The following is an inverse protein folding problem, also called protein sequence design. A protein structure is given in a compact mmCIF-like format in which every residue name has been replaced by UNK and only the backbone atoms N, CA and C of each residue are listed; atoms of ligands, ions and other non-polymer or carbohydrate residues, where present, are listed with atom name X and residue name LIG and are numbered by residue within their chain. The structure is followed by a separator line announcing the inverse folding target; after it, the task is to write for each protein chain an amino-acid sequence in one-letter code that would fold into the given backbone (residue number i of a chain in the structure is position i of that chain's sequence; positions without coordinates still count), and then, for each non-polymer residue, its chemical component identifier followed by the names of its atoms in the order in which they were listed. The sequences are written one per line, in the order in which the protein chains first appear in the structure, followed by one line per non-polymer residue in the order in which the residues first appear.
data_IF_303124442215
#
_entry.id   IF_303124442215
#
_cell.length_a   1.000
_cell.length_b   1.000
_cell.length_c   1.000
_cell.angle_alpha   90.00
_cell.angle_beta   90.00
_cell.angle_gamma   90.00
#
_symmetry.space_group_name_H-M   'P 1'
#
loop_
_entity.id
_entity.type
_entity.pdbx_description
1 polymer ?
#
# COMPACT_ATOMS: atom_id res chain seq x y z
N UNK A 1 15.58 -0.18 28.82
CA UNK A 1 14.24 -0.53 28.09
C UNK A 1 14.25 0.67 26.90
N UNK A 2 13.80 0.33 25.67
CA UNK A 2 13.61 0.77 24.81
C UNK A 2 12.52 0.81 24.11
N UNK A 3 11.67 1.32 24.42
CA UNK A 3 10.36 1.05 23.56
C UNK A 3 11.05 1.40 21.94
N UNK A 4 10.61 -0.24 21.57
CA UNK A 4 10.91 -0.57 19.97
C UNK A 4 9.41 -0.28 19.24
N UNK A 5 9.47 1.16 18.88
CA UNK A 5 8.38 1.70 18.24
C UNK A 5 8.09 1.23 16.76
N UNK A 6 7.13 0.59 16.66
CA UNK A 6 7.17 0.00 15.43
C UNK A 6 6.77 0.71 14.31
N UNK A 7 6.88 2.10 14.44
CA UNK A 7 7.51 3.15 13.44
C UNK A 7 8.39 3.35 13.15
N UNK A 8 9.36 2.46 13.60
CA UNK A 8 10.98 3.01 13.52
C UNK A 8 11.48 1.52 12.54
N UNK A 9 10.80 0.19 12.79
CA UNK A 9 11.04 -0.96 11.82
C UNK A 9 10.29 -0.70 10.84
N UNK A 10 9.55 -0.05 10.37
CA UNK A 10 8.49 0.26 8.95
C UNK A 10 9.25 1.07 8.62
N UNK A 11 10.10 2.04 8.48
CA UNK A 11 10.91 2.94 8.15
C UNK A 11 11.96 2.62 7.68
N UNK A 12 13.00 1.71 8.43
CA UNK A 12 14.25 0.57 7.86
C UNK A 12 14.03 0.11 6.47
N UNK A 13 12.61 -0.37 6.28
CA UNK A 13 12.58 -1.21 5.30
C UNK A 13 12.14 -0.41 3.77
N UNK A 14 11.38 0.99 4.46
CA UNK A 14 11.61 1.35 2.49
C UNK A 14 13.03 2.55 2.26
N UNK A 15 14.03 2.62 3.21
CA UNK A 15 15.32 3.20 2.52
C UNK A 15 15.56 2.41 2.28
N UNK A 16 16.01 0.73 2.33
CA UNK A 16 16.66 0.02 1.21
C UNK A 16 16.34 -0.33 -0.36
N UNK A 17 14.89 0.01 -0.49
CA UNK A 17 14.32 -0.11 -1.83
C UNK A 17 14.70 1.09 -2.51
N UNK A 18 14.93 2.63 -1.84
CA UNK A 18 15.42 3.77 -2.33
C UNK A 18 16.84 3.53 -2.92
N UNK A 19 17.82 2.39 -2.39
CA UNK A 19 19.07 2.63 -2.68
C UNK A 19 19.56 1.91 -3.71
N UNK A 20 19.09 1.48 -4.49
CA UNK A 20 19.38 0.15 -5.59
C UNK A 20 19.60 1.35 -7.11
N UNK A 21 19.30 2.87 -7.30
CA UNK A 21 20.01 3.03 -8.51
C UNK A 21 20.28 4.53 -8.03
N UNK A 22 21.91 5.05 -7.54
CA UNK A 22 22.58 6.57 -7.44
C UNK A 22 23.37 6.58 -8.94
N UNK A 23 22.71 7.04 -9.66
CA UNK A 23 23.99 7.62 -10.91
C UNK A 23 22.95 8.24 -11.37
N UNK A 24 22.16 9.53 -11.11
CA UNK A 24 21.53 10.26 -11.41
C UNK A 24 21.79 12.12 -10.78
N UNK A 25 22.45 12.94 -11.38
CA UNK A 25 22.32 14.49 -11.34
C UNK A 25 21.95 14.56 -10.16
N UNK A 26 22.48 15.42 -9.19
CA UNK A 26 21.99 16.27 -8.11
C UNK A 26 21.36 17.66 -8.43
N UNK A 27 19.85 18.04 -8.93
CA UNK A 27 18.77 18.91 -8.83
C UNK A 27 17.61 18.18 -8.11
N UNK A 28 17.28 18.58 -6.82
CA UNK A 28 16.64 18.60 -5.61
C UNK A 28 15.09 18.18 -6.95
N UNK A 29 14.78 17.09 -7.06
CA UNK A 29 13.42 16.44 -7.04
C UNK A 29 13.24 15.66 -6.12
N UNK A 30 13.13 16.36 -4.99
CA UNK A 30 12.16 15.56 -3.94
C UNK A 30 11.06 15.13 -4.91
N UNK A 31 10.84 13.40 -4.14
CA UNK A 31 9.55 12.04 -4.85
C UNK A 31 8.32 13.18 -3.97
N UNK A 32 7.49 13.56 -4.33
CA UNK A 32 6.12 14.06 -4.33
C UNK A 32 5.84 12.71 -2.98
N UNK A 33 6.36 11.42 -3.09
CA UNK A 33 5.45 10.56 -2.61
C UNK A 33 6.10 10.98 -0.73
N UNK A 34 7.54 11.83 -0.52
CA UNK A 34 8.17 12.34 0.36
C UNK A 34 6.95 13.25 1.22
N UNK A 35 6.24 14.03 0.34
CA UNK A 35 5.32 14.73 0.97
C UNK A 35 4.14 13.87 1.54
N UNK A 36 3.71 12.52 1.26
CA UNK A 36 2.33 12.45 2.13
C UNK A 36 2.63 11.89 3.06
N UNK A 37 2.35 12.03 4.54
CA UNK A 37 2.36 11.98 5.46
C UNK A 37 1.45 10.86 5.81
N UNK A 38 2.09 9.42 6.01
CA UNK A 38 1.09 8.36 6.61
C UNK A 38 0.56 8.01 8.51
N UNK A 39 -0.74 7.59 8.48
CA UNK A 39 -0.52 7.90 9.38
C UNK A 39 -1.51 6.79 10.00
N UNK A 40 -0.96 5.88 10.63
CA UNK A 40 -1.24 4.83 10.92
C UNK A 40 -2.67 4.61 12.08
N UNK A 41 -2.59 5.57 12.68
CA UNK A 41 -4.00 6.07 13.87
C UNK A 41 -5.12 6.15 13.03
N UNK A 42 -4.98 6.88 11.54
CA UNK A 42 -6.12 7.31 10.81
C UNK A 42 -6.28 6.04 9.80
N UNK A 43 -5.95 5.42 9.37
CA UNK A 43 -5.31 4.43 8.60
C UNK A 43 -5.29 5.36 7.10
N UNK A 44 -4.17 5.95 6.97
CA UNK A 44 -4.43 6.90 6.01
C UNK A 44 -2.71 6.57 5.02
N UNK A 45 -2.85 5.95 4.08
CA UNK A 45 -1.83 5.80 3.44
C UNK A 45 -1.81 5.67 1.50
N UNK A 46 -1.21 6.62 1.41
CA UNK A 46 -1.50 7.48 0.12
C UNK A 46 -0.43 7.52 -0.58
N UNK A 47 -0.47 6.49 -1.62
CA UNK A 47 0.31 6.06 -2.60
C UNK A 47 1.57 4.73 -1.94
N UNK A 48 0.36 3.54 -1.56
CA UNK A 48 1.48 2.78 -0.66
C UNK A 48 0.65 0.85 -1.89
N UNK A 49 1.43 0.21 -1.54
CA UNK A 49 0.73 -0.59 -1.16
C UNK A 49 1.32 -1.14 0.37
N UNK A 50 0.16 -1.73 0.91
CA UNK A 50 0.29 -1.89 2.12
C UNK A 50 0.41 -3.92 2.40
N UNK A 51 1.05 -4.73 3.64
CA UNK A 51 0.84 -5.23 3.96
C UNK A 51 0.87 -6.05 5.33
N UNK A 52 -0.16 -6.71 5.22
CA UNK A 52 -0.91 -7.65 6.70
C UNK A 52 -0.57 -8.55 6.64
N UNK A 53 -0.17 -9.45 7.66
CA UNK A 53 -0.03 -10.90 8.53
C UNK A 53 -1.58 -10.98 8.30
N UNK A 54 -1.60 -12.45 7.89
CA UNK A 54 -3.17 -12.99 7.81
C UNK A 54 -2.72 -14.49 8.99
N UNK A 55 -3.31 -13.58 10.22
CA UNK A 55 -3.13 -14.98 11.33
C UNK A 55 -3.16 -16.19 11.24
N UNK A 56 -2.30 -17.23 12.03
CA UNK A 56 -1.68 -18.63 11.69
C UNK A 56 -1.05 -19.06 10.60
N UNK A 57 -1.25 -18.24 9.56
CA UNK A 57 -0.86 -18.40 8.24
C UNK A 57 0.21 -17.58 7.20
N UNK A 58 0.53 -16.48 7.83
CA UNK A 58 1.84 -16.04 7.96
C UNK A 58 2.98 -15.74 9.46
N UNK A 59 2.06 -17.08 10.38
CA UNK A 59 2.97 -17.75 11.62
C UNK A 59 3.91 -19.09 10.63
N UNK A 60 3.40 -19.91 9.99
CA UNK A 60 3.46 -21.08 8.77
C UNK A 60 4.27 -20.37 8.18
N UNK A 61 3.85 -19.83 7.11
CA UNK A 61 4.26 -19.06 5.95
C UNK A 61 5.06 -17.66 6.16
N UNK A 62 6.30 -16.93 6.68
CA UNK A 62 5.65 -15.37 6.95
C UNK A 62 5.84 -14.64 5.28
N UNK A 63 5.74 -15.20 4.74
CA UNK A 63 6.17 -14.30 3.05
C UNK A 63 4.20 -13.95 2.66
N UNK A 64 3.54 -15.07 3.21
CA UNK A 64 2.10 -15.24 3.02
C UNK A 64 1.35 -14.08 3.92
N UNK A 65 0.77 -12.94 3.09
CA UNK A 65 -0.28 -11.80 3.68
C UNK A 65 -1.17 -11.31 2.66
N UNK A 66 -1.99 -10.84 3.28
CA UNK A 66 -2.63 -9.65 2.66
C UNK A 66 -2.15 -8.30 1.97
N UNK A 67 -2.62 -8.08 0.90
CA UNK A 67 -2.39 -7.02 0.12
C UNK A 67 -2.97 -6.16 0.24
N UNK A 68 -2.96 -4.72 -0.07
CA UNK A 68 -3.88 -3.42 -0.38
C UNK A 68 -2.51 -2.47 -0.63
N UNK A 69 -3.95 -1.81 -1.64
CA UNK A 69 -3.54 -0.46 -2.21
C UNK A 69 -4.11 0.72 -1.59
N UNK A 70 -3.16 1.60 -1.42
CA UNK A 70 -3.58 3.01 -1.63
C UNK A 70 -3.83 3.86 -2.63
N UNK A 71 -5.04 4.96 -2.30
CA UNK A 71 -5.51 5.16 -3.22
C UNK A 71 -4.83 6.89 -2.71
N UNK A 72 -4.73 7.98 -4.00
CA UNK A 72 -4.05 9.27 -3.31
C UNK A 72 -4.79 9.78 -2.20
N UNK A 73 -6.17 9.76 -1.98
CA UNK A 73 -6.92 10.56 -1.04
C UNK A 73 -6.31 9.42 0.40
N UNK A 74 -5.37 8.57 -0.10
CA UNK A 74 -4.98 7.38 1.31
C UNK A 74 -5.89 6.51 1.90
N UNK A 75 -6.75 6.23 1.21
CA UNK A 75 -7.70 5.01 1.66
C UNK A 75 -7.67 4.16 1.01
N UNK A 76 -7.61 2.56 1.38
CA UNK A 76 -6.54 1.64 1.13
C UNK A 76 -7.97 0.72 0.72
N UNK A 77 -7.60 0.09 -0.83
CA UNK A 77 -8.42 -0.65 -1.44
C UNK A 77 -7.55 -1.95 -1.09
N UNK A 78 -8.27 -2.86 -0.58
CA UNK A 78 -8.20 -4.47 -0.61
C UNK A 78 -8.98 -5.42 -1.22
N UNK A 79 -9.30 -6.68 -1.07
CA UNK A 79 -9.94 -7.83 -1.50
C UNK A 79 -10.18 -8.75 -0.03
N UNK A 80 -11.14 -8.68 -0.05
CA UNK A 80 -12.15 -9.35 1.24
C UNK A 80 -13.11 -10.22 1.14
N UNK A 81 -13.27 -10.70 2.30
CA UNK A 81 -14.87 -11.69 2.02
C UNK A 81 -15.80 -11.17 2.33
N UNK A 82 -16.88 -11.70 1.22
CA UNK A 82 -16.68 -12.27 0.50
C UNK A 82 -16.52 -12.57 -1.14
N UNK A 83 -15.10 -12.17 -1.32
CA UNK A 83 -14.72 -11.71 -2.55
C UNK A 83 -15.32 -10.75 -3.20
N UNK A 84 -14.97 -9.97 -2.26
CA UNK A 84 -15.29 -8.07 -2.84
C UNK A 84 -13.84 -7.03 -2.58
N UNK A 85 -14.38 -5.99 -3.26
CA UNK A 85 -13.40 -5.24 -3.03
C UNK A 85 -13.51 -4.07 -1.73
N UNK A 86 -12.75 -4.02 -1.02
CA UNK A 86 -13.57 -3.30 -0.07
C UNK A 86 -12.45 -2.48 0.41
N UNK A 87 -13.17 -0.84 1.06
CA UNK A 87 -12.35 0.10 1.37
C UNK A 87 -11.99 0.42 2.80
N UNK A 88 -10.77 0.60 3.14
CA UNK A 88 -10.39 0.43 4.35
C UNK A 88 -10.98 -0.21 5.32
N UNK A 89 -11.40 -1.39 5.08
CA UNK A 89 -11.55 -2.88 5.91
C UNK A 89 -10.39 -3.42 6.63
N UNK A 90 -9.21 -3.20 5.90
CA UNK A 90 -8.44 -4.58 6.44
C UNK A 90 -8.31 -5.04 6.98
N UNK A 91 -9.05 -6.36 6.90
CA UNK A 91 -10.00 -7.55 7.31
C UNK A 91 -8.81 -7.85 8.27
N UNK A 92 -7.32 -7.97 8.41
CA UNK A 92 -6.49 -8.81 9.09
C UNK A 92 -6.18 -7.69 10.03
N UNK A 93 -6.44 -6.63 10.20
CA UNK A 93 -5.64 -5.77 10.79
C UNK A 93 -5.30 -4.48 10.26
N UNK A 94 -4.39 -4.07 11.41
CA UNK A 94 -3.27 -3.16 10.92
C UNK A 94 -2.53 -3.41 9.75
N UNK A 95 -1.62 -3.03 8.52
CA UNK A 95 -0.63 -3.36 8.07
C UNK A 95 0.57 -2.97 8.83
N UNK A 96 1.39 -3.99 8.65
CA UNK A 96 2.67 -4.40 9.62
C UNK A 96 3.80 -3.53 8.27
N UNK A 97 3.58 -3.87 7.09
CA UNK A 97 4.36 -3.57 6.21
C UNK A 97 4.00 -2.41 5.08
N UNK A 98 4.71 -1.35 4.49
CA UNK A 98 3.83 -0.77 3.48
C UNK A 98 5.20 -0.61 2.61
N UNK A 99 4.65 -0.03 1.44
CA UNK A 99 5.77 0.85 0.37
C UNK A 99 5.03 1.77 -0.28
N UNK A 100 5.78 2.97 -0.35
CA UNK A 100 6.01 4.12 -0.82
C UNK A 100 6.09 3.90 -2.44
N UNK A 101 5.16 4.05 -3.39
CA UNK A 101 5.26 3.93 -4.71
C UNK A 101 4.86 5.50 -5.41
N UNK A 102 6.44 5.78 -6.27
CA UNK A 102 6.21 7.22 -6.91
C UNK A 102 4.58 7.46 -8.07
N UNK A 103 3.38 8.05 -7.97
CA UNK A 103 2.47 8.29 -8.85
C UNK A 103 2.99 9.26 -9.60
N UNK A 104 3.95 9.45 -9.69
CA UNK A 104 4.84 10.09 -10.98
C UNK A 104 5.14 9.34 -12.12
N UNK A 105 5.47 7.86 -12.11
CA UNK A 105 5.25 6.75 -13.04
C UNK A 105 4.53 5.88 -13.37
N UNK A 106 2.91 6.26 -12.99
CA UNK A 106 1.86 6.16 -13.38
C UNK A 106 1.55 6.85 -14.80
N UNK A 107 0.58 6.28 -15.82
CA UNK A 107 0.55 7.06 -16.99
C UNK A 107 -0.48 7.86 -16.42
N UNK A 108 -0.61 9.42 -16.86
CA UNK A 108 -1.38 10.05 -16.34
C UNK A 108 -1.00 10.85 -14.71
N UNK A 109 -0.14 10.37 -14.22
CA UNK A 109 0.33 10.58 -12.67
C UNK A 109 -0.97 10.23 -11.85
N UNK A 110 -1.01 10.96 -10.52
CA UNK A 110 -2.12 10.53 -9.54
C UNK A 110 -2.87 10.10 -10.23
N UNK A 111 -3.60 11.46 -11.49
CA UNK A 111 -4.96 10.70 -12.25
C UNK A 111 -5.47 9.38 -12.46
N UNK A 112 -4.15 9.08 -13.32
CA UNK A 112 -4.17 7.67 -13.98
C UNK A 112 -3.90 6.53 -12.75
N UNK A 113 -3.16 6.97 -11.41
CA UNK A 113 -3.02 6.02 -9.86
C UNK A 113 -4.47 5.77 -9.63
N UNK A 114 -5.15 6.54 -9.41
CA UNK A 114 -6.63 6.39 -8.95
C UNK A 114 -7.51 5.89 -9.30
N UNK A 115 -7.62 5.86 -11.41
CA UNK A 115 -8.34 5.83 -12.25
C UNK A 115 -8.02 4.31 -12.70
N UNK A 116 -6.82 4.40 -12.62
CA UNK A 116 -6.66 2.61 -12.73
C UNK A 116 -6.73 1.58 -11.62
N UNK A 117 -6.82 1.91 -10.26
CA UNK A 117 -7.37 0.86 -9.54
C UNK A 117 -9.16 0.83 -9.16
N UNK A 118 -9.57 2.20 -9.22
CA UNK A 118 -11.34 2.21 -9.82
C UNK A 118 -11.56 1.54 -10.76
N UNK A 119 -10.48 1.50 -11.86
CA UNK A 119 -10.90 0.42 -13.09
C UNK A 119 -10.80 -1.37 -12.42
N UNK A 120 -9.70 -1.23 -12.03
CA UNK A 120 -9.51 -2.63 -11.81
C UNK A 120 -10.68 -2.98 -10.64
N UNK A 121 -10.99 -2.25 -9.89
CA UNK A 121 -12.18 -2.49 -9.08
C UNK A 121 -12.96 -3.07 -9.02
N UNK A 122 -13.73 -2.26 -10.50
CA UNK A 122 -14.91 -2.80 -11.16
C UNK A 122 -14.96 -3.63 -12.15
N UNK A 123 -14.16 -4.31 -12.47
CA UNK A 123 -13.41 -5.58 -13.11
C UNK A 123 -13.91 -6.45 -12.23
N UNK A 124 -13.20 -6.40 -11.35
CA UNK A 124 -13.27 -8.17 -10.15
C UNK A 124 -14.54 -7.68 -9.71
N UNK A 125 -15.20 -6.42 -9.32
CA UNK A 125 -16.57 -6.65 -9.01
C UNK A 125 -17.51 -7.19 -9.82
N UNK A 126 -17.38 -6.90 -11.07
CA UNK A 126 -18.39 -7.64 -12.08
C UNK A 126 -17.57 -8.94 -12.41
N UNK A 127 -16.31 -9.17 -12.35
CA UNK A 127 -16.09 -10.75 -12.33
C UNK A 127 -17.30 -11.45 -11.34
N UNK A 128 -16.83 -11.01 -10.49
CA UNK A 128 -17.14 -11.75 -9.21
C UNK A 128 -18.81 -12.10 -8.96
N UNK A 129 -19.32 -11.39 -9.61
CA UNK A 129 -21.12 -11.13 -9.86
C UNK A 129 -21.84 -12.32 -10.52
N UNK A 130 -20.87 -12.81 -11.74
CA UNK A 130 -20.84 -14.13 -12.76
C UNK A 130 -20.67 -15.64 -12.17
N UNK A 131 -20.15 -15.16 -10.61
CA UNK A 131 -19.78 -16.91 -9.77
C UNK A 131 -21.12 -17.26 -9.34
N UNK A 132 -22.05 -16.40 -9.20
CA UNK A 132 -23.36 -16.88 -8.50
C UNK A 132 -24.19 -17.69 -9.20
#
# INVERSE_FOLDING_TARGET
MADDDPDTMLRRETTNAANANNNVNNNDQKCPADNYKIDHKRRYYPFTIVWTPVPILSWLFPHLGHLGIGKSDGHVKDFGRPYKILTDSLQFGRPLKYWILDPRLAKDGIKGWDDGIEEASNVFCKRMVCCC
#
